data_IF_262276658285
#
_entry.id   IF_262276658285
#
_cell.length_a   1.000
_cell.length_b   1.000
_cell.length_c   1.000
_cell.angle_alpha   90.00
_cell.angle_beta   90.00
_cell.angle_gamma   90.00
#
_symmetry.space_group_name_H-M   'P 1'
#
loop_
_entity.id
_entity.type
_entity.pdbx_description
1 polymer ?
#
# COMPACT_ATOMS: atom_id res chain seq x y z
N UNK A 1 11.36 -12.55 3.49
CA UNK A 1 10.77 -11.22 2.77
C UNK A 1 9.94 -10.61 4.11
N UNK A 2 9.53 -9.13 3.55
CA UNK A 2 8.63 -8.47 4.74
C UNK A 2 7.55 -8.75 4.00
N UNK A 3 6.56 -8.06 4.93
CA UNK A 3 4.63 -7.88 4.27
C UNK A 3 4.73 -7.03 3.28
N UNK A 4 5.46 -5.82 3.54
CA UNK A 4 6.03 -4.80 2.69
C UNK A 4 6.23 -5.26 1.24
N UNK A 5 7.22 -6.35 1.08
CA UNK A 5 7.42 -6.89 0.09
C UNK A 5 6.89 -7.48 -0.94
N UNK A 6 6.21 -8.36 -0.16
CA UNK A 6 4.68 -9.03 -0.78
C UNK A 6 3.76 -8.11 -0.91
N UNK A 7 3.11 -6.73 -0.42
CA UNK A 7 2.26 -6.11 -0.58
C UNK A 7 2.44 -4.98 -2.30
N UNK A 8 4.14 -4.82 -1.93
CA UNK A 8 4.24 -4.15 -2.94
C UNK A 8 4.47 -4.78 -4.38
N UNK A 9 4.77 -6.13 -4.60
CA UNK A 9 4.75 -6.96 -5.31
C UNK A 9 2.95 -7.44 -5.93
N UNK A 10 2.34 -7.55 -5.35
CA UNK A 10 0.66 -7.90 -5.47
C UNK A 10 0.07 -6.43 -5.85
N UNK A 11 0.16 -5.07 -5.46
CA UNK A 11 -0.23 -4.01 -5.69
C UNK A 11 0.47 -3.99 -7.10
N UNK A 12 1.35 -3.85 -7.58
CA UNK A 12 1.95 -3.43 -8.68
C UNK A 12 1.51 -4.63 -9.78
N UNK A 13 1.54 -6.37 -9.45
CA UNK A 13 0.88 -6.82 -10.29
C UNK A 13 -0.62 -6.82 -10.54
N UNK A 14 -1.49 -6.07 -9.27
CA UNK A 14 -2.84 -5.55 -9.95
C UNK A 14 -3.01 -4.26 -10.49
N UNK A 15 -1.72 -3.63 -10.01
CA UNK A 15 -1.75 -2.01 -11.03
C UNK A 15 -0.90 -1.81 -11.30
N UNK A 16 -0.59 -2.23 -12.68
CA UNK A 16 0.85 -1.97 -13.20
C UNK A 16 1.30 -0.53 -13.26
N UNK A 17 0.29 0.43 -13.33
CA UNK A 17 0.69 1.76 -12.68
C UNK A 17 0.81 2.69 -11.58
N UNK A 18 0.70 1.98 -11.06
CA UNK A 18 0.79 2.26 -9.82
C UNK A 18 2.64 2.63 -8.78
N UNK A 19 2.70 3.05 -8.34
CA UNK A 19 3.91 3.88 -8.19
C UNK A 19 4.55 3.58 -6.88
N UNK A 20 5.10 3.36 -5.94
CA UNK A 20 5.55 2.99 -4.75
C UNK A 20 7.03 3.76 -4.32
N UNK A 21 7.15 4.64 -3.55
CA UNK A 21 8.14 5.30 -2.88
C UNK A 21 8.36 4.97 -1.39
N UNK A 22 9.63 4.83 -0.78
CA UNK A 22 9.67 4.35 0.29
C UNK A 22 10.70 5.67 0.75
N UNK A 23 9.86 6.26 2.11
CA UNK A 23 11.13 7.50 2.45
C UNK A 23 12.24 7.22 3.08
N UNK A 24 13.51 7.99 2.24
CA UNK A 24 14.55 7.71 2.15
C UNK A 24 15.01 8.82 3.72
N UNK A 25 15.55 7.93 4.09
CA UNK A 25 15.88 8.84 5.51
C UNK A 25 17.49 8.95 5.41
N UNK A 26 17.96 9.76 6.01
CA UNK A 26 19.24 10.56 5.96
C UNK A 26 20.56 9.83 6.95
N UNK A 27 20.04 9.45 7.74
CA UNK A 27 21.04 8.87 8.23
C UNK A 27 20.49 7.14 9.18
N UNK A 28 21.17 6.34 8.37
CA UNK A 28 20.84 5.19 8.44
C UNK A 28 21.10 4.78 10.12
N UNK A 29 20.46 4.04 10.34
CA UNK A 29 20.24 3.82 11.83
C UNK A 29 19.62 4.91 13.20
N UNK A 30 19.32 5.70 13.05
CA UNK A 30 18.30 6.65 13.76
C UNK A 30 17.03 7.58 13.44
N UNK A 31 17.06 7.03 12.06
CA UNK A 31 15.79 7.39 11.48
C UNK A 31 14.98 6.80 11.03
N UNK A 32 13.30 6.31 11.41
CA UNK A 32 12.70 5.42 11.13
C UNK A 32 12.06 5.24 9.43
N UNK A 33 12.77 4.12 8.78
CA UNK A 33 12.95 3.45 7.86
C UNK A 33 11.69 2.87 7.21
N UNK A 34 10.69 3.08 8.31
CA UNK A 34 9.22 2.63 8.35
C UNK A 34 8.21 2.94 7.63
N UNK A 35 8.22 4.07 6.41
CA UNK A 35 7.18 4.66 5.70
C UNK A 35 7.20 4.70 4.57
N UNK A 36 6.06 4.17 3.32
CA UNK A 36 5.80 4.09 2.22
C UNK A 36 4.62 4.99 1.28
N UNK A 37 5.25 5.81 0.15
CA UNK A 37 3.83 6.09 -0.30
C UNK A 37 3.53 5.51 -1.82
N UNK A 38 2.08 5.13 -2.05
CA UNK A 38 1.54 4.80 -2.97
C UNK A 38 0.75 5.82 -3.53
N UNK A 39 1.07 5.99 -4.87
CA UNK A 39 0.51 6.90 -6.02
C UNK A 39 0.08 5.93 -7.22
N UNK A 40 -1.28 6.58 -7.56
CA UNK A 40 -1.67 5.84 -9.07
C UNK A 40 -1.82 6.49 -10.24
N UNK A 41 -1.84 6.99 -11.44
CA UNK A 41 -2.23 7.83 -12.29
C UNK A 41 -3.17 8.32 -12.30
N UNK A 42 -4.27 7.13 -12.03
CA UNK A 42 -6.21 7.66 -12.10
C UNK A 42 -6.10 8.10 -10.75
N UNK A 43 -5.62 8.00 -9.94
CA UNK A 43 -5.89 8.47 -8.14
C UNK A 43 -5.42 10.07 -8.55
N UNK A 44 -6.25 10.83 -7.45
CA UNK A 44 -5.75 11.91 -7.20
C UNK A 44 -5.44 12.06 -5.48
N UNK A 45 -5.26 10.75 -4.76
CA UNK A 45 -4.42 10.48 -3.56
C UNK A 45 -3.42 10.12 -3.48
N UNK A 46 -2.83 10.46 -2.51
CA UNK A 46 -1.50 9.82 -2.22
C UNK A 46 -1.31 8.89 -0.90
N UNK A 47 -1.76 7.66 -0.88
CA UNK A 47 -1.81 6.60 0.76
C UNK A 47 -0.15 6.63 1.46
N UNK A 48 -0.14 6.38 2.06
CA UNK A 48 1.26 6.72 3.44
C UNK A 48 0.73 5.00 4.20
N UNK A 49 1.68 4.26 3.51
CA UNK A 49 1.92 2.76 4.79
C UNK A 49 2.91 3.86 6.11
N UNK A 50 2.76 2.76 6.92
CA UNK A 50 3.51 3.10 8.00
C UNK A 50 3.85 1.59 8.92
N UNK A 51 4.80 1.23 9.08
CA UNK A 51 5.38 0.39 10.05
C UNK A 51 6.93 -0.02 10.36
N UNK A 52 7.26 0.14 11.48
CA UNK A 52 8.98 0.05 11.81
C UNK A 52 9.66 -1.59 11.06
N UNK A 53 8.84 -2.39 11.02
CA UNK A 53 9.27 -3.58 10.57
C UNK A 53 9.19 -4.02 9.18
N UNK A 54 8.34 -2.99 8.38
CA UNK A 54 7.89 -3.72 7.10
C UNK A 54 7.56 -4.91 7.30
N UNK A 55 6.82 -5.34 8.65
CA UNK A 55 5.59 -6.32 9.07
C UNK A 55 4.89 -5.57 9.11
N UNK A 56 3.20 -6.21 9.24
CA UNK A 56 2.19 -6.22 10.28
C UNK A 56 2.36 -6.17 11.42
N UNK A 57 1.73 -5.24 12.04
CA UNK A 57 0.58 -4.26 11.43
C UNK A 57 0.89 -3.19 10.92
N UNK A 58 0.25 -2.43 10.17
CA UNK A 58 0.84 -1.42 9.73
C UNK A 58 -0.28 -0.15 9.72
N UNK A 59 -0.27 0.59 9.93
CA UNK A 59 -0.90 2.19 10.00
C UNK A 59 -1.17 2.97 8.25
N UNK A 60 -1.98 2.62 7.92
CA UNK A 60 -2.23 3.06 6.49
C UNK A 60 -3.25 4.67 6.67
N UNK A 61 -2.98 5.58 6.23
CA UNK A 61 -3.33 6.92 6.18
C UNK A 61 -3.41 7.35 4.47
N UNK A 62 -3.90 8.79 4.16
CA UNK A 62 -3.92 9.29 2.68
C UNK A 62 -3.91 10.69 2.97
N UNK A 63 -3.55 11.44 1.83
CA UNK A 63 -3.99 13.08 2.01
C UNK A 63 -5.45 13.13 1.79
N UNK A 64 -6.28 12.50 1.28
CA UNK A 64 -7.75 12.40 1.06
C UNK A 64 -8.50 12.80 2.09
N UNK A 65 -8.12 12.10 3.11
CA UNK A 65 -8.95 12.36 4.68
C UNK A 65 -8.08 12.31 6.05
N UNK A 66 -8.92 12.26 7.37
CA UNK A 66 -7.83 12.28 8.41
C UNK A 66 -8.28 10.69 9.06
N UNK A 67 -8.85 9.53 8.32
CA UNK A 67 -8.68 8.35 8.94
C UNK A 67 -7.10 7.59 9.15
N UNK A 68 -6.91 7.21 9.99
CA UNK A 68 -5.82 6.33 10.36
C UNK A 68 -6.86 4.81 10.63
N UNK A 69 -6.00 4.07 10.05
CA UNK A 69 -6.41 2.88 9.75
C UNK A 69 -5.25 1.46 10.14
N UNK A 70 -5.58 1.03 11.27
CA UNK A 70 -4.25 -0.18 11.40
C UNK A 70 -5.17 -1.30 11.27
N UNK A 71 -4.13 -2.19 10.27
CA UNK A 71 -4.42 -3.15 9.98
C UNK A 71 -3.49 -4.31 9.82
N UNK A 72 -3.57 -5.31 10.71
CA UNK A 72 -3.24 -6.76 10.79
C UNK A 72 -2.69 -7.56 9.84
N UNK A 73 -3.36 -8.08 9.14
CA UNK A 73 -2.71 -8.42 7.86
C UNK A 73 -2.65 -8.20 6.27
N UNK A 74 -1.55 -8.29 5.43
CA UNK A 74 -1.24 -8.47 4.41
C UNK A 74 -2.71 -8.23 3.39
N UNK A 75 -3.37 -9.00 3.20
CA UNK A 75 -4.54 -8.85 2.49
C UNK A 75 -5.51 -7.40 2.92
N UNK A 76 -5.29 -7.27 4.13
CA UNK A 76 -6.58 -6.61 4.88
C UNK A 76 -5.36 -5.02 4.37
N UNK A 77 -4.32 -4.49 4.20
CA UNK A 77 -3.58 -3.49 3.48
C UNK A 77 -3.55 -3.52 2.16
N UNK A 78 -3.58 -5.19 1.21
CA UNK A 78 -3.77 -4.44 -0.11
C UNK A 78 -5.40 -3.93 -0.57
N UNK A 79 -6.13 -4.57 0.22
CA UNK A 79 -7.62 -3.76 -0.08
C UNK A 79 -7.55 -2.41 0.46
N UNK A 80 -7.28 -2.30 1.70
CA UNK A 80 -7.00 -0.46 2.04
C UNK A 80 -6.21 0.20 1.32
N UNK A 81 -5.47 0.09 0.47
CA UNK A 81 -4.88 1.10 -0.44
C UNK A 81 -5.20 1.30 -1.45
N UNK A 82 -6.41 -0.02 -1.90
CA UNK A 82 -6.48 -0.13 -3.66
C UNK A 82 -8.28 0.80 -2.77
N UNK A 83 -8.78 0.99 -1.98
CA UNK A 83 -9.48 1.58 -1.66
C UNK A 83 -9.32 3.17 -1.58
N UNK A 84 -8.31 3.23 -0.72
CA UNK A 84 -7.82 4.77 -0.53
C UNK A 84 -7.41 5.56 -2.19
N UNK A 85 -6.84 4.81 -2.80
CA UNK A 85 -6.22 5.07 -4.21
C UNK A 85 -7.54 5.26 -4.95
N UNK A 86 -8.65 4.75 -4.73
CA UNK A 86 -9.56 4.36 -5.31
C UNK A 86 -10.10 3.88 -6.60
N UNK A 87 -9.39 2.34 -6.78
CA UNK A 87 -8.90 1.61 -7.29
C UNK A 87 -9.75 0.16 -7.19
N UNK A 88 -10.60 0.15 -8.41
CA UNK A 88 -11.09 -1.49 -8.42
C UNK A 88 -10.16 -2.66 -8.17
N UNK A 89 -10.41 -2.91 -7.04
CA UNK A 89 -9.76 -4.37 -6.82
C UNK A 89 -9.97 -5.26 -8.07
N UNK A 90 -9.29 -5.62 -8.95
CA UNK A 90 -9.37 -6.32 -10.12
C UNK A 90 -10.72 -7.42 -9.04
N UNK A 91 -11.77 -7.46 -9.48
CA UNK A 91 -12.40 -8.72 -8.81
C UNK A 91 -11.40 -9.79 -9.95
N UNK A 92 -10.71 -11.09 -9.46
CA UNK A 92 -10.82 -12.18 -10.31
C UNK A 92 -12.18 -12.35 -11.37
N UNK A 93 -11.76 -12.45 -12.81
CA UNK A 93 -13.00 -12.21 -13.49
C UNK A 93 -12.66 -13.78 -13.12
N UNK A 94 -13.55 -14.07 -12.52
CA UNK A 94 -14.18 -15.62 -12.63
C UNK A 94 -15.38 -15.45 -13.89
N UNK A 95 -14.20 -16.26 -14.89
CA UNK A 95 -14.87 -16.69 -16.34
C UNK A 95 -15.98 -17.86 -16.01
N UNK A 96 -17.37 -16.81 -16.44
CA UNK A 96 -18.09 -18.17 -16.70
C UNK A 96 -18.28 -18.36 -18.01
N UNK A 97 -16.97 -19.46 -18.14
CA UNK A 97 -16.73 -20.17 -19.16
C UNK A 97 -17.44 -21.74 -19.31
N UNK A 98 -18.31 -21.79 -19.89
CA UNK A 98 -19.18 -22.75 -20.52
C UNK A 98 -19.83 -23.97 -19.95
#
# INVERSE_FOLDING_TARGET
MRDIDQIERTLVELYPALKVSQLKVVHPGADDDGVWFFTHPASRSEVQLEATTGNCPFVLESDSDNQRLVLTTVEAVIEGVAAKLGLALARQASDPGR
#
